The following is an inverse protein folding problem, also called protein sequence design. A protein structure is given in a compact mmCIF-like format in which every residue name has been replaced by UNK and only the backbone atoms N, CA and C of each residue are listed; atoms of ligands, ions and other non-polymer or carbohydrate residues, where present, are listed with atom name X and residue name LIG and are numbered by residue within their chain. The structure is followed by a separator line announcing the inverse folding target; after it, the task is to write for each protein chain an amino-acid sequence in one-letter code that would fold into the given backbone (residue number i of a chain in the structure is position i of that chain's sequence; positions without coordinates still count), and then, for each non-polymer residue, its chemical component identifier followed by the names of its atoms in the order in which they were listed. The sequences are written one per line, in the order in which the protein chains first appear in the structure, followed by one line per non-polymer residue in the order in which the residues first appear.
data_IF_516563348760
#
_entry.id   IF_516563348760
#
_cell.length_a   1.000
_cell.length_b   1.000
_cell.length_c   1.000
_cell.angle_alpha   90.00
_cell.angle_beta   90.00
_cell.angle_gamma   90.00
#
_symmetry.space_group_name_H-M   'P 1'
#
loop_
_entity.id
_entity.type
_entity.pdbx_description
1 polymer ?
#
# COMPACT_ATOMS: atom_id res chain seq x y z
N UNK A 1 16.98 0.50 -8.99
CA UNK A 1 17.69 0.93 -7.41
C UNK A 1 17.25 0.50 -6.47
N UNK A 2 17.86 -0.78 -5.25
CA UNK A 2 17.29 -1.22 -4.45
C UNK A 2 17.63 -0.26 -3.05
N UNK A 3 16.24 0.55 -2.81
CA UNK A 3 16.44 1.92 -2.13
C UNK A 3 16.01 0.93 -0.79
N UNK A 4 16.48 1.20 0.46
CA UNK A 4 15.73 0.72 1.68
C UNK A 4 14.11 1.52 1.85
N UNK A 5 13.56 1.15 2.80
CA UNK A 5 12.44 1.52 3.09
C UNK A 5 12.63 2.88 4.09
N UNK A 6 13.55 3.06 4.82
CA UNK A 6 14.04 4.27 5.99
C UNK A 6 14.84 5.27 5.01
N UNK A 7 15.64 4.67 3.75
CA UNK A 7 16.66 5.85 2.60
C UNK A 7 15.04 6.48 1.89
N UNK A 8 13.82 5.38 1.94
CA UNK A 8 13.04 6.40 0.55
C UNK A 8 12.12 6.97 1.75
N UNK A 9 11.95 6.91 2.60
CA UNK A 9 10.77 8.13 3.72
C UNK A 9 11.81 9.38 3.48
N UNK A 10 11.30 10.28 3.08
CA UNK A 10 11.89 11.41 3.18
C UNK A 10 11.70 12.37 4.54
N UNK A 11 10.35 11.76 5.19
CA UNK A 11 10.01 12.56 6.70
C UNK A 11 11.01 11.70 7.73
N UNK A 12 12.23 10.52 7.34
CA UNK A 12 12.55 9.63 8.31
C UNK A 12 11.58 9.00 9.21
N UNK A 13 10.45 8.63 9.23
CA UNK A 13 9.39 7.69 9.66
C UNK A 13 9.58 6.24 9.94
N UNK A 14 10.75 6.10 9.53
CA UNK A 14 11.08 4.55 9.47
C UNK A 14 12.36 4.42 9.44
N UNK A 15 12.54 3.36 10.21
CA UNK A 15 13.88 2.92 11.01
C UNK A 15 14.11 1.38 11.02
N UNK A 16 15.57 0.60 11.10
CA UNK A 16 15.55 -0.36 10.53
C UNK A 16 16.99 -0.79 11.52
N UNK A 17 17.64 0.15 12.29
CA UNK A 17 19.12 -0.01 12.18
C UNK A 17 20.11 -0.72 12.39
N UNK A 18 20.79 -1.52 12.63
CA UNK A 18 21.74 -2.52 11.85
C UNK A 18 21.73 -3.80 12.93
N UNK A 19 21.77 -5.37 12.49
CA UNK A 19 22.31 -5.14 11.13
C UNK A 19 20.97 -4.76 10.28
N UNK A 20 21.33 -4.96 9.15
CA UNK A 20 19.74 -4.67 7.89
C UNK A 20 18.93 -5.60 8.22
N UNK A 21 18.85 -6.51 8.51
CA UNK A 21 17.87 -7.45 8.43
C UNK A 21 17.29 -7.53 9.93
N UNK A 22 16.90 -6.29 10.63
CA UNK A 22 16.12 -5.94 11.72
C UNK A 22 14.57 -5.54 10.89
N UNK A 23 13.71 -5.77 11.94
CA UNK A 23 12.76 -5.18 11.66
C UNK A 23 12.46 -3.82 11.44
N UNK A 24 11.63 -3.75 10.45
CA UNK A 24 11.73 -1.78 10.33
C UNK A 24 10.55 -1.36 11.71
N UNK A 25 10.84 -0.38 12.20
CA UNK A 25 10.15 0.02 13.13
C UNK A 25 10.15 1.43 11.94
N UNK A 26 8.38 2.21 12.64
CA UNK A 26 7.51 3.17 11.88
C UNK A 26 7.03 3.84 13.12
N UNK A 27 7.77 5.45 13.00
CA UNK A 27 7.09 6.41 13.98
C UNK A 27 5.95 7.16 13.36
N UNK A 28 4.92 6.56 13.81
CA UNK A 28 3.56 7.09 13.27
C UNK A 28 3.37 8.31 13.27
N UNK A 29 3.74 9.46 14.21
CA UNK A 29 3.41 10.65 14.59
C UNK A 29 4.37 11.33 13.04
N UNK A 30 5.32 11.02 12.67
CA UNK A 30 6.35 11.41 11.26
C UNK A 30 5.91 11.27 10.09
N UNK A 31 5.18 9.79 9.92
CA UNK A 31 4.41 9.25 8.86
C UNK A 31 4.12 9.91 7.89
N UNK A 32 3.85 10.32 7.18
CA UNK A 32 2.85 11.38 6.17
C UNK A 32 1.62 10.74 4.91
N UNK A 33 1.38 9.21 5.34
CA UNK A 33 0.35 8.49 4.45
C UNK A 33 1.46 8.62 2.44
N UNK A 34 2.80 8.96 2.58
CA UNK A 34 3.11 9.35 1.29
C UNK A 34 3.10 8.29 0.28
N UNK A 35 3.32 7.27 0.61
CA UNK A 35 3.61 5.67 -0.41
C UNK A 35 4.69 5.68 -0.76
N UNK A 36 5.67 6.67 -0.72
CA UNK A 36 7.23 6.31 -1.24
C UNK A 36 7.39 5.01 -0.81
N UNK A 37 7.75 4.67 0.44
CA UNK A 37 8.04 3.07 0.93
C UNK A 37 7.19 2.22 0.41
N UNK A 38 6.25 2.45 -0.10
CA UNK A 38 5.57 1.18 -0.59
C UNK A 38 6.03 0.63 -2.18
N UNK A 39 6.16 1.37 -2.71
CA UNK A 39 6.92 1.56 -4.09
C UNK A 39 8.12 1.30 -4.12
N UNK A 40 8.91 0.65 -2.95
CA UNK A 40 10.41 0.76 -2.99
C UNK A 40 10.92 -0.28 -2.17
N UNK A 41 9.63 -0.85 -1.14
CA UNK A 41 9.80 -2.25 -0.67
C UNK A 41 9.43 -3.35 -1.84
N UNK A 42 11.27 -3.91 -1.83
CA UNK A 42 11.32 -5.29 -2.65
C UNK A 42 10.80 -6.32 -2.50
N UNK A 43 10.31 -6.70 -1.25
CA UNK A 43 9.14 -7.99 -0.91
C UNK A 43 7.66 -7.57 -0.53
N UNK A 44 7.43 -6.22 -1.12
CA UNK A 44 6.32 -5.66 -1.66
C UNK A 44 5.36 -5.94 -0.02
N UNK A 45 6.07 -5.45 1.21
CA UNK A 45 5.64 -5.78 2.52
C UNK A 45 4.90 -4.38 3.28
N UNK A 46 4.89 -3.28 2.43
CA UNK A 46 4.51 -2.12 3.11
C UNK A 46 3.14 -1.92 2.45
N UNK A 47 2.37 -1.58 3.45
CA UNK A 47 0.83 -0.32 2.71
C UNK A 47 0.81 0.25 3.78
N UNK A 48 -0.29 1.37 3.28
CA UNK A 48 -0.83 2.38 4.29
C UNK A 48 -2.35 2.61 3.97
N UNK A 49 -2.26 2.80 5.89
CA UNK A 49 -3.84 2.39 6.20
C UNK A 49 -4.19 3.85 6.52
N UNK A 50 -5.33 4.24 6.28
CA UNK A 50 -5.29 5.59 6.68
C UNK A 50 -6.97 5.59 7.21
N UNK A 51 -7.56 5.64 8.46
CA UNK A 51 -8.86 5.70 8.92
C UNK A 51 -9.15 7.27 9.21
N UNK A 52 -8.67 8.02 9.32
CA UNK A 52 -9.24 9.41 8.96
C UNK A 52 -10.66 9.90 8.32
N UNK A 53 -10.24 8.92 7.04
CA UNK A 53 -11.16 9.11 6.02
C UNK A 53 -12.86 9.67 6.03
N UNK A 54 -13.47 8.82 7.19
CA UNK A 54 -14.77 8.85 7.51
C UNK A 54 -14.98 7.97 8.80
N UNK A 55 -16.20 8.20 9.38
CA UNK A 55 -16.70 7.41 10.86
C UNK A 55 -16.82 5.92 10.11
N UNK A 56 -17.09 5.40 8.80
CA UNK A 56 -17.33 3.95 8.18
C UNK A 56 -16.40 3.56 7.13
N UNK A 57 -15.51 4.62 6.96
CA UNK A 57 -14.53 3.60 5.48
C UNK A 57 -13.19 4.87 5.94
N UNK A 58 -11.93 3.81 5.52
CA UNK A 58 -11.04 4.04 5.52
C UNK A 58 -10.55 3.69 4.29
N UNK A 59 -9.19 3.96 3.71
CA UNK A 59 -7.97 3.72 2.57
C UNK A 59 -7.07 3.08 3.57
N UNK A 60 -6.65 2.10 2.07
CA UNK A 60 -5.95 1.31 2.19
C UNK A 60 -5.06 1.37 0.90
N UNK A 61 -3.51 1.44 0.62
CA UNK A 61 -2.51 1.79 -0.21
C UNK A 61 -1.82 0.62 -0.32
N UNK A 62 -1.67 -0.28 -1.40
CA UNK A 62 -0.31 -1.34 -1.10
C UNK A 62 0.12 -1.18 -2.83
N UNK A 63 1.16 -1.75 -3.25
CA UNK A 63 1.83 -2.21 -4.31
C UNK A 63 1.02 -2.95 -5.01
N UNK A 64 0.83 -2.83 -6.56
CA UNK A 64 0.79 -3.78 -7.23
C UNK A 64 0.73 -3.90 -8.79
N UNK A 65 2.16 -4.78 -9.20
CA UNK A 65 2.95 -5.16 -10.06
C UNK A 65 2.33 -6.53 -10.88
N UNK A 66 0.70 -6.19 -11.26
CA UNK A 66 0.23 -6.95 -12.31
C UNK A 66 -0.58 -5.90 -13.18
N UNK A 67 -0.91 -6.61 -14.30
CA UNK A 67 -1.36 -5.94 -15.48
C UNK A 67 -2.82 -6.69 -15.73
N UNK A 68 -3.97 -5.95 -16.05
CA UNK A 68 -4.10 -4.55 -16.24
C UNK A 68 -4.54 -3.61 -15.13
N UNK A 69 -3.72 -2.39 -14.77
CA UNK A 69 -4.06 -1.25 -13.80
C UNK A 69 -5.46 -0.74 -13.53
N UNK A 70 -6.31 -0.95 -12.41
CA UNK A 70 -7.78 -0.55 -12.16
C UNK A 70 -8.00 0.25 -12.34
N UNK A 71 -8.65 0.76 -12.79
CA UNK A 71 -9.72 2.62 -13.26
C UNK A 71 -9.62 2.95 -11.92
N UNK A 72 -9.06 4.26 -11.69
CA UNK A 72 -10.21 5.10 -10.45
C UNK A 72 -11.15 5.34 -10.84
N UNK A 73 -12.23 4.83 -9.72
CA UNK A 73 -13.51 5.15 -9.32
C UNK A 73 -14.43 3.80 -9.52
N UNK A 74 -13.40 2.65 -10.10
CA UNK A 74 -14.17 1.24 -10.46
C UNK A 74 -14.05 0.60 -9.08
N UNK A 75 -14.98 -0.28 -8.68
CA UNK A 75 -15.09 -1.38 -7.70
C UNK A 75 -13.99 -2.59 -8.64
N UNK A 76 -13.23 -2.65 -7.22
CA UNK A 76 -12.43 -4.27 -7.25
C UNK A 76 -12.46 -5.07 -5.84
N UNK A 77 -12.34 -6.48 -6.16
CA UNK A 77 -12.07 -7.17 -4.93
C UNK A 77 -11.27 -6.87 -4.41
N UNK A 78 -11.19 -6.78 -3.21
CA UNK A 78 -9.75 -7.22 -2.44
C UNK A 78 -9.62 -8.02 -1.58
N UNK A 79 -8.51 -8.44 -1.38
CA UNK A 79 -7.84 -9.54 -0.82
C UNK A 79 -6.92 -9.72 0.40
N UNK A 80 -6.86 -10.51 1.17
CA UNK A 80 -5.98 -10.93 2.51
C UNK A 80 -4.81 -11.09 1.89
N UNK A 81 -4.01 -11.80 2.70
CA UNK A 81 -2.21 -11.56 2.69
C UNK A 81 -1.89 -13.20 2.23
N UNK A 82 -3.35 -14.25 2.09
CA UNK A 82 -3.73 -15.34 1.95
C UNK A 82 -4.00 -15.26 0.04
N UNK A 83 -4.64 -14.20 -0.18
CA UNK A 83 -5.12 -13.84 -1.17
C UNK A 83 -6.32 -13.91 -1.82
N UNK A 84 -7.07 -14.18 -0.80
CA UNK A 84 -8.42 -14.93 -0.13
C UNK A 84 -9.30 -13.56 -0.67
N UNK A 85 -10.42 -14.01 -1.12
CA UNK A 85 -11.50 -12.12 -1.26
C UNK A 85 -11.84 -12.33 0.42
N UNK A 86 -11.77 -10.71 0.86
CA UNK A 86 -12.52 -10.73 1.60
C UNK A 86 -13.80 -9.34 1.72
N UNK A 87 -13.77 -8.60 0.50
CA UNK A 87 -15.14 -7.49 0.07
C UNK A 87 -14.66 -6.86 -1.21
N UNK A 88 -15.81 -6.29 -1.36
CA UNK A 88 -15.16 -5.29 -2.53
C UNK A 88 -14.92 -3.77 -1.78
N UNK A 89 -13.48 -3.31 -2.34
CA UNK A 89 -13.05 -2.10 -2.53
C UNK A 89 -12.85 -0.81 -3.70
N UNK A 90 -13.68 0.31 -4.01
CA UNK A 90 -13.33 1.71 -4.15
C UNK A 90 -12.26 2.07 -4.86
N UNK A 91 -11.62 1.96 -6.28
CA UNK A 91 -10.42 2.30 -6.71
C UNK A 91 -10.27 3.88 -6.03
N UNK A 92 -9.65 4.71 -5.36
CA UNK A 92 -9.17 6.20 -5.07
C UNK A 92 -8.49 6.73 -6.17
N UNK A 93 -7.37 5.79 -6.18
CA UNK A 93 -6.19 6.75 -6.72
C UNK A 93 -5.16 5.57 -7.34
N UNK A 94 -4.44 5.57 -8.42
CA UNK A 94 -3.44 4.74 -8.99
C UNK A 94 -1.92 5.74 -9.25
N UNK A 95 -0.99 5.23 -8.59
CA UNK A 95 0.17 5.85 -8.76
C UNK A 95 1.14 5.04 -9.26
N UNK A 96 1.94 5.44 -10.40
CA UNK A 96 3.03 4.56 -11.14
C UNK A 96 4.14 6.15 -11.47
N UNK A 97 4.38 7.06 -10.85
CA UNK A 97 5.14 8.12 -11.61
C UNK A 97 6.94 7.54 -11.65
N UNK A 98 7.46 7.56 -12.58
CA UNK A 98 8.54 6.96 -12.90
C UNK A 98 9.64 6.97 -11.87
N UNK A 99 9.98 8.22 -10.73
CA UNK A 99 10.18 7.44 -9.06
C UNK A 99 9.67 6.31 -8.91
N UNK A 100 8.56 5.57 -8.92
CA UNK A 100 8.56 4.30 -8.39
C UNK A 100 8.87 3.11 -8.73
N UNK A 101 9.72 3.00 -10.37
CA UNK A 101 10.50 2.07 -10.75
C UNK A 101 9.66 0.84 -11.39
N UNK A 102 8.69 1.19 -11.78
CA UNK A 102 7.66 0.45 -12.16
C UNK A 102 6.69 -0.57 -11.44
N UNK A 103 6.83 -0.13 -9.97
CA UNK A 103 6.01 -0.87 -8.78
C UNK A 103 4.77 0.43 -8.56
N UNK A 104 3.47 -0.08 -9.36
CA UNK A 104 2.18 1.07 -9.09
C UNK A 104 1.99 1.04 -7.42
N UNK A 105 1.29 1.58 -7.02
CA UNK A 105 0.54 1.89 -6.02
C UNK A 105 -0.87 2.20 -6.06
N UNK A 106 -1.33 1.22 -5.59
CA UNK A 106 -3.27 1.46 -5.85
C UNK A 106 -3.64 1.60 -4.46
N UNK A 107 -4.66 3.15 -4.31
CA UNK A 107 -5.23 2.93 -3.17
C UNK A 107 -6.44 2.67 -3.41
N UNK A 108 -6.83 1.93 -2.43
CA UNK A 108 -9.04 1.17 -2.15
C UNK A 108 -9.38 2.08 -1.28
N UNK A 109 -10.68 2.40 -1.37
CA UNK A 109 -11.61 2.73 -0.29
C UNK A 109 -12.23 1.60 0.11
N UNK A 110 -12.47 1.48 1.13
CA UNK A 110 -13.39 0.20 2.32
C UNK A 110 -13.83 0.34 3.32
N UNK A 111 -14.37 -0.46 3.71
CA UNK A 111 -15.09 -0.21 5.66
C UNK A 111 -14.37 -0.54 6.05
N UNK A 112 -14.53 0.61 7.70
CA UNK A 112 -13.60 0.10 8.81
C UNK A 112 -13.22 -1.16 9.04
N UNK A 113 -14.29 -2.47 8.79
CA UNK A 113 -14.52 -3.54 9.13
C UNK A 113 -12.87 -4.22 8.87
N UNK A 114 -12.96 -4.39 7.07
CA UNK A 114 -12.23 -4.42 6.61
C UNK A 114 -10.68 -4.01 6.39
N UNK A 115 -10.17 -2.97 6.96
CA UNK A 115 -9.26 -2.20 7.05
C UNK A 115 -7.86 -2.83 6.84
N UNK A 116 -8.22 -3.73 7.90
CA UNK A 116 -6.68 -4.42 8.80
C UNK A 116 -6.58 -5.77 8.23
N UNK A 117 -7.83 -6.01 7.41
CA UNK A 117 -7.28 -7.41 6.44
C UNK A 117 -6.97 -7.08 5.09
N UNK A 118 -7.66 -6.06 4.45
CA UNK A 118 -7.22 -5.84 3.28
C UNK A 118 -5.86 -5.63 3.01
N UNK A 119 -5.01 -6.57 2.03
CA UNK A 119 -3.63 -6.22 1.45
C UNK A 119 -2.86 -6.14 -0.13
N UNK A 120 -4.36 -6.85 -0.85
CA UNK A 120 -4.59 -6.36 -2.39
C UNK A 120 -5.58 -6.10 -2.75
N UNK A 121 -5.43 -6.48 -3.81
CA UNK A 121 -6.65 -6.48 -4.80
C UNK A 121 -6.21 -7.98 -5.35
N UNK A 122 -7.79 -8.40 -6.05
CA UNK A 122 -7.37 -9.69 -6.63
C UNK A 122 -7.04 -9.38 -8.29
N UNK A 123 -6.21 -10.35 -8.72
CA UNK A 123 -5.39 -10.02 -10.39
C UNK A 123 -6.80 -10.31 -11.48
N UNK A 124 -7.14 -9.59 -12.25
CA UNK A 124 -7.92 -9.30 -13.50
C UNK A 124 -6.92 -10.39 -13.92
N UNK A 125 -7.88 -12.15 -14.79
CA UNK A 125 -7.36 -12.64 -15.72
C UNK A 125 -7.59 -12.43 -16.49
N UNK A 126 -6.88 -11.77 -17.66
CA UNK A 126 -6.81 -11.72 -19.17
C UNK A 126 -7.47 -12.87 -19.87
#
# INVERSE_FOLDING_TARGET
PWIRCDAACPFGAIHVGEPITNFPVLSAEKCKGCGACVAKCPGMAIFVIDKSYSQTKGSVSFPYEYYPLPEVGSTVTVVNRQGEAVGNGKVLRVQNPVSFDHTPVVTVEVDLKLINEVRSMERRHS
#
